data_IF_300286407126
#
_entry.id   IF_300286407126
#
_cell.length_a   1.000
_cell.length_b   1.000
_cell.length_c   1.000
_cell.angle_alpha   90.00
_cell.angle_beta   90.00
_cell.angle_gamma   90.00
#
_symmetry.space_group_name_H-M   'P 1'
#
loop_
_entity.id
_entity.type
_entity.pdbx_description
1 polymer ?
#
# COMPACT_ATOMS: atom_id res chain seq x y z
N UNK A 1 -4.52 19.53 13.11
CA UNK A 1 -5.78 18.65 12.47
C UNK A 1 -4.52 17.98 11.30
N UNK A 2 -4.57 16.76 11.51
CA UNK A 2 -3.95 15.84 10.43
C UNK A 2 -4.78 15.46 9.30
N UNK A 3 -3.97 16.22 7.99
CA UNK A 3 -4.29 15.62 6.73
C UNK A 3 -3.65 14.95 5.54
N UNK A 4 -4.09 13.55 5.19
CA UNK A 4 -3.27 12.31 4.97
C UNK A 4 -4.00 13.10 2.92
N UNK A 5 -3.11 13.06 2.31
CA UNK A 5 -3.37 13.46 0.59
C UNK A 5 -3.63 12.00 0.09
N UNK A 6 -4.79 11.99 -0.57
CA UNK A 6 -5.05 10.40 -1.20
C UNK A 6 -4.73 11.01 -2.74
N UNK A 7 -5.91 11.54 -3.64
CA UNK A 7 -5.44 11.95 -4.72
C UNK A 7 -5.52 13.24 -5.57
N UNK A 8 -4.99 13.65 -6.50
CA UNK A 8 -5.03 14.53 -6.82
C UNK A 8 -5.89 14.91 -8.32
N UNK A 9 -6.66 16.39 -7.69
CA UNK A 9 -8.49 16.12 -8.51
C UNK A 9 -8.02 17.18 -9.68
N UNK A 10 -7.01 18.06 -9.51
CA UNK A 10 -6.91 19.61 -9.78
C UNK A 10 -5.35 19.79 -9.37
N UNK A 11 -4.30 19.99 -10.28
CA UNK A 11 -3.27 20.26 -10.16
C UNK A 11 -2.75 21.41 -11.28
N UNK A 12 -2.22 22.58 -10.56
CA UNK A 12 -1.79 23.76 -10.72
C UNK A 12 -1.02 23.99 -10.03
N UNK A 13 0.30 25.13 -10.13
CA UNK A 13 1.81 25.42 -9.41
C UNK A 13 1.45 25.57 -7.92
N UNK A 14 0.20 26.57 -8.02
CA UNK A 14 -0.16 27.05 -7.04
C UNK A 14 -1.57 26.87 -6.42
N UNK A 15 -2.21 26.13 -6.69
CA UNK A 15 -3.39 25.53 -6.11
C UNK A 15 -3.15 24.16 -6.77
N UNK A 16 -3.95 23.24 -5.59
CA UNK A 16 -4.12 22.01 -6.25
C UNK A 16 -5.48 21.57 -5.85
N UNK A 17 -6.47 20.92 -5.89
CA UNK A 17 -7.25 20.18 -5.50
C UNK A 17 -7.33 18.84 -5.02
N UNK A 18 -7.30 18.20 -4.07
CA UNK A 18 -6.81 16.70 -3.64
C UNK A 18 -8.13 15.94 -2.74
N UNK A 19 -8.18 14.72 -2.68
CA UNK A 19 -9.34 14.10 -1.86
C UNK A 19 -8.44 13.61 -0.60
N UNK A 20 -8.49 13.83 1.06
CA UNK A 20 -8.37 13.96 1.52
C UNK A 20 -8.58 12.97 2.52
N UNK A 21 -8.11 12.56 3.94
CA UNK A 21 -9.04 12.18 4.98
C UNK A 21 -8.21 12.97 6.47
N UNK A 22 -8.78 13.67 6.88
CA UNK A 22 -8.92 14.56 7.76
C UNK A 22 -8.87 13.77 9.22
N UNK A 23 -8.27 14.15 10.08
CA UNK A 23 -8.38 13.71 11.66
C UNK A 23 -7.80 14.47 12.89
N UNK A 24 -7.97 15.58 13.59
CA UNK A 24 -10.26 14.94 14.20
C UNK A 24 -10.89 15.74 12.71
N UNK A 25 -11.88 15.01 12.17
CA UNK A 25 -12.44 15.92 11.17
C UNK A 25 -14.36 16.21 11.47
N UNK A 26 -14.47 16.12 13.20
CA UNK A 26 -15.74 16.16 13.69
C UNK A 26 -16.64 17.38 13.60
N UNK A 27 -15.50 18.30 13.47
CA UNK A 27 -16.20 19.99 13.52
C UNK A 27 -15.65 20.89 12.30
N UNK A 28 -15.48 19.88 11.27
CA UNK A 28 -15.33 20.71 9.71
C UNK A 28 -16.77 20.83 8.85
N UNK A 29 -16.73 21.72 8.29
CA UNK A 29 -17.80 21.83 7.81
C UNK A 29 -17.08 22.30 6.03
N UNK A 30 -18.41 21.60 5.28
CA UNK A 30 -17.54 22.55 4.04
C UNK A 30 -18.12 24.10 3.93
N UNK A 31 -16.80 24.81 3.55
CA UNK A 31 -16.21 26.10 3.11
C UNK A 31 -15.58 26.77 4.04
N UNK A 32 -15.03 25.76 5.41
CA UNK A 32 -14.22 25.86 6.18
C UNK A 32 -12.30 26.05 5.98
N UNK A 33 -11.96 27.38 6.42
CA UNK A 33 -10.98 27.58 5.63
C UNK A 33 -9.65 27.22 6.94
N UNK A 34 -8.94 26.71 6.24
CA UNK A 34 -7.68 25.69 7.32
C UNK A 34 -6.35 26.35 6.77
N UNK A 35 -5.67 27.12 8.00
CA UNK A 35 -4.65 28.10 8.04
C UNK A 35 -3.38 26.66 8.33
N UNK A 36 -2.36 26.21 7.37
CA UNK A 36 -1.43 25.79 7.70
C UNK A 36 -0.28 26.38 7.84
N UNK A 37 0.50 25.76 8.37
CA UNK A 37 1.86 26.23 8.29
C UNK A 37 2.79 26.72 7.06
N UNK A 38 3.47 28.07 6.76
CA UNK A 38 4.30 28.07 5.62
C UNK A 38 3.86 28.62 4.61
N UNK A 39 2.40 29.64 5.23
CA UNK A 39 1.33 30.36 4.83
C UNK A 39 0.65 29.64 3.70
N UNK A 40 0.12 28.28 3.42
CA UNK A 40 -0.55 27.12 2.60
C UNK A 40 -1.77 27.65 3.66
N UNK A 41 -3.02 27.95 2.70
CA UNK A 41 -3.92 28.48 2.91
C UNK A 41 -5.20 26.95 2.61
N UNK A 42 -5.93 26.26 3.23
CA UNK A 42 -6.61 25.02 2.69
C UNK A 42 -8.12 25.09 3.18
N UNK A 43 -8.59 25.10 1.67
CA UNK A 43 -10.21 25.30 1.65
C UNK A 43 -11.04 23.97 1.56
N UNK A 44 -11.98 24.01 2.81
CA UNK A 44 -12.38 22.17 2.49
C UNK A 44 -14.08 22.59 1.51
N UNK A 45 -13.79 22.10 0.03
CA UNK A 45 -14.93 22.24 -0.73
C UNK A 45 -16.05 21.51 -0.40
N UNK A 46 -15.84 19.85 -0.08
CA UNK A 46 -17.11 19.16 -0.18
C UNK A 46 -16.53 17.60 1.07
N UNK A 47 -17.55 17.47 1.43
CA UNK A 47 -17.22 16.23 2.16
C UNK A 47 -17.74 14.53 1.04
N UNK A 48 -17.16 13.78 0.70
CA UNK A 48 -16.88 12.81 -0.13
C UNK A 48 -17.69 11.64 0.09
N UNK A 49 -17.48 11.06 1.96
CA UNK A 49 -18.16 10.41 2.57
C UNK A 49 -17.44 10.86 4.21
N UNK A 50 -17.77 9.82 5.10
CA UNK A 50 -17.28 9.72 6.29
C UNK A 50 -16.37 10.35 6.54
N UNK A 51 -15.12 9.82 5.83
CA UNK A 51 -13.78 10.44 6.46
C UNK A 51 -13.06 11.09 5.26
N UNK A 52 -13.22 10.88 4.12
CA UNK A 52 -12.82 11.46 2.45
C UNK A 52 -13.62 12.88 2.93
N UNK A 53 -12.62 13.78 2.11
CA UNK A 53 -12.77 15.44 2.11
C UNK A 53 -12.24 16.03 0.69
N UNK A 54 -12.70 16.98 -0.07
CA UNK A 54 -12.36 17.69 -0.91
C UNK A 54 -11.54 19.42 -0.52
N UNK A 55 -10.65 18.92 -0.67
CA UNK A 55 -9.60 20.36 -0.13
C UNK A 55 -8.74 20.60 -1.15
N UNK A 56 -8.83 22.24 -1.79
CA UNK A 56 -7.93 22.97 -2.25
C UNK A 56 -7.25 23.67 -1.46
N UNK A 57 -5.93 23.61 -1.97
CA UNK A 57 -4.60 24.07 -1.34
C UNK A 57 -4.19 25.18 -1.54
N UNK A 58 -3.81 26.30 -1.47
CA UNK A 58 -3.34 26.93 -2.29
C UNK A 58 -1.89 27.45 -1.70
N UNK A 59 -1.06 26.89 -1.89
CA UNK A 59 0.45 27.25 -1.53
C UNK A 59 1.28 28.60 -2.57
N UNK A 60 1.62 29.93 -1.83
CA UNK A 60 2.14 30.66 -3.44
C UNK A 60 3.35 30.57 -3.54
N UNK A 61 4.24 29.38 -3.20
CA UNK A 61 5.69 29.21 -3.21
C UNK A 61 5.98 27.96 -4.06
N UNK A 62 4.60 27.42 -4.26
CA UNK A 62 4.26 25.79 -4.89
C UNK A 62 3.88 25.02 -4.34
N UNK A 63 2.83 24.07 -4.22
CA UNK A 63 2.50 22.82 -3.70
C UNK A 63 3.58 21.91 -3.38
N UNK A 64 4.18 21.46 -4.21
CA UNK A 64 4.83 20.19 -4.25
C UNK A 64 6.38 21.00 -3.48
N UNK A 65 6.60 22.16 -3.35
CA UNK A 65 7.78 22.87 -2.71
C UNK A 65 7.14 22.46 -0.81
N UNK A 66 6.05 23.15 -0.43
CA UNK A 66 5.22 22.99 0.69
C UNK A 66 5.29 21.80 0.91
N UNK A 67 4.90 21.14 0.24
CA UNK A 67 4.64 19.16 0.56
C UNK A 67 5.91 18.62 1.06
N UNK A 68 7.04 19.24 0.08
CA UNK A 68 8.17 18.72 0.15
C UNK A 68 8.85 19.00 1.87
N UNK A 69 8.41 20.13 2.17
CA UNK A 69 9.35 21.12 3.37
C UNK A 69 8.37 20.95 4.73
N UNK A 70 7.33 20.61 4.49
CA UNK A 70 5.75 20.94 5.68
C UNK A 70 5.74 19.59 5.65
N UNK A 71 5.56 18.59 4.53
CA UNK A 71 4.78 17.24 4.75
C UNK A 71 5.49 16.14 5.69
N UNK A 72 4.63 15.07 5.68
CA UNK A 72 5.92 14.03 6.66
C UNK A 72 5.40 12.95 5.58
N UNK A 73 5.90 11.95 6.06
CA UNK A 73 5.70 10.19 5.50
C UNK A 73 4.26 10.04 6.26
N UNK A 74 3.20 9.69 5.11
CA UNK A 74 2.55 8.84 6.24
C UNK A 74 2.43 7.43 6.76
N UNK A 75 2.72 7.33 7.91
CA UNK A 75 2.70 6.08 8.56
C UNK A 75 1.22 5.39 8.86
N UNK A 76 1.28 3.86 8.47
CA UNK A 76 -0.14 3.18 9.05
C UNK A 76 -0.12 3.31 9.95
N UNK A 77 -1.84 3.07 10.44
CA UNK A 77 -2.25 3.65 11.85
C UNK A 77 -1.89 3.19 12.77
N UNK A 78 -1.61 1.68 13.08
CA UNK A 78 -0.40 1.23 13.72
C UNK A 78 0.72 1.37 14.29
N UNK A 79 1.49 1.95 13.45
CA UNK A 79 2.60 2.74 13.88
C UNK A 79 2.83 4.05 14.47
N UNK A 80 2.68 4.10 15.63
CA UNK A 80 2.91 5.42 16.64
C UNK A 80 4.15 6.22 16.34
N UNK A 81 3.99 7.21 16.19
CA UNK A 81 5.37 8.60 15.88
C UNK A 81 5.23 8.61 17.65
N UNK A 82 6.44 8.63 18.29
CA UNK A 82 6.69 9.49 19.32
C UNK A 82 6.58 10.84 19.16
N UNK A 83 5.56 11.42 20.52
CA UNK A 83 5.29 12.97 20.12
C UNK A 83 6.35 13.93 20.16
N UNK A 84 7.46 13.57 20.80
CA UNK A 84 8.75 14.58 20.49
C UNK A 84 10.25 13.89 19.50
N UNK A 85 9.42 12.75 18.76
CA UNK A 85 10.79 12.87 17.67
C UNK A 85 10.44 14.05 16.54
N UNK A 86 11.82 14.32 16.37
CA UNK A 86 12.25 15.14 15.19
C UNK A 86 11.26 14.80 13.70
N UNK A 87 10.03 14.91 13.14
CA UNK A 87 9.77 13.76 11.83
C UNK A 87 11.39 13.41 10.79
N UNK A 88 12.38 12.67 10.63
CA UNK A 88 13.35 13.04 10.32
C UNK A 88 12.74 12.45 8.66
N UNK A 89 14.04 12.50 7.91
CA UNK A 89 14.44 11.85 6.50
C UNK A 89 14.23 10.59 6.78
N UNK A 90 14.61 9.44 8.07
CA UNK A 90 14.98 8.78 8.31
C UNK A 90 13.49 7.98 8.16
N UNK A 91 12.62 8.69 8.16
CA UNK A 91 11.39 7.59 8.15
C UNK A 91 10.61 7.39 6.95
N UNK A 92 11.34 8.72 5.93
CA UNK A 92 11.18 8.48 4.73
C UNK A 92 11.85 7.29 3.51
N UNK A 93 13.23 7.65 4.51
CA UNK A 93 14.38 6.52 3.97
C UNK A 93 13.97 4.94 4.33
N UNK A 94 13.52 4.78 5.64
CA UNK A 94 13.39 3.22 5.96
C UNK A 94 11.80 3.11 5.72
N UNK A 95 11.03 3.74 5.52
CA UNK A 95 9.55 3.70 4.80
C UNK A 95 9.36 3.57 3.38
N UNK A 96 10.52 2.97 2.62
CA UNK A 96 10.50 3.02 1.69
C UNK A 96 11.17 1.79 0.90
N UNK A 97 10.98 0.49 -0.55
CA UNK A 97 11.81 -0.47 -0.60
C UNK A 97 12.86 0.12 -1.17
N UNK A 98 13.72 -0.43 -1.34
CA UNK A 98 15.17 -0.37 -2.51
C UNK A 98 14.82 0.06 -3.43
N UNK A 99 13.90 -0.36 -4.23
CA UNK A 99 13.42 -0.58 -5.52
C UNK A 99 12.49 0.24 -6.38
N UNK A 100 12.21 1.28 -4.92
CA UNK A 100 11.03 2.07 -5.67
C UNK A 100 11.47 3.24 -6.42
N UNK A 101 10.93 3.22 -7.11
CA UNK A 101 10.93 4.57 -8.42
C UNK A 101 10.22 5.76 -8.68
N UNK A 102 9.08 5.48 -8.21
CA UNK A 102 7.48 6.49 -8.67
C UNK A 102 7.35 6.67 -7.33
N UNK A 103 6.98 8.04 -7.17
CA UNK A 103 5.93 8.84 -5.76
C UNK A 103 4.87 8.38 -6.11
N UNK A 104 4.01 7.61 -5.36
CA UNK A 104 2.17 7.91 -5.44
C UNK A 104 1.58 7.25 -4.33
N UNK A 105 2.51 6.01 -3.81
CA UNK A 105 2.08 5.22 -2.83
C UNK A 105 1.82 5.89 -1.38
N UNK A 106 1.10 5.91 -0.52
CA UNK A 106 0.57 6.14 0.71
C UNK A 106 1.21 5.20 1.64
N UNK A 107 1.38 3.82 1.30
CA UNK A 107 2.26 3.11 2.32
C UNK A 107 3.03 2.25 1.61
N UNK A 108 4.05 2.21 2.52
CA UNK A 108 5.58 0.77 1.56
C UNK A 108 4.45 -0.22 1.58
N UNK A 109 4.98 -0.99 0.30
CA UNK A 109 4.93 -2.54 0.04
C UNK A 109 5.59 -3.37 1.37
N UNK A 110 5.60 -3.16 2.52
CA UNK A 110 6.50 -3.48 3.63
C UNK A 110 7.31 -4.62 3.71
N UNK A 111 6.50 -5.76 2.83
CA UNK A 111 7.07 -6.96 2.92
C UNK A 111 8.10 -6.73 1.55
N UNK A 112 8.57 -5.81 1.03
CA UNK A 112 10.02 -5.51 0.03
C UNK A 112 10.90 -4.76 0.77
N UNK A 113 10.42 -4.75 2.70
CA UNK A 113 11.42 -4.09 2.98
C UNK A 113 12.78 -5.01 3.73
N UNK A 114 12.58 -6.56 3.40
CA UNK A 114 13.30 -7.55 3.52
C UNK A 114 14.47 -8.02 3.10
N UNK A 115 14.18 -7.15 1.90
CA UNK A 115 14.90 -7.12 0.62
C UNK A 115 16.59 -6.00 0.74
N UNK A 116 17.38 -6.48 0.79
CA UNK A 116 18.84 -5.93 1.22
C UNK A 116 19.59 -6.02 -1.19
N UNK A 117 20.35 -4.52 -1.00
CA UNK A 117 20.75 -4.75 -2.34
C UNK A 117 21.48 -6.29 -2.86
N UNK A 118 22.11 -6.61 -1.78
CA UNK A 118 23.41 -7.82 -1.93
C UNK A 118 22.47 -9.15 -1.91
N UNK A 119 20.55 -9.14 -1.14
CA UNK A 119 20.06 -10.32 -1.61
C UNK A 119 19.75 -10.40 -3.09
N UNK A 120 19.11 -9.17 -3.59
CA UNK A 120 18.82 -9.07 -4.96
C UNK A 120 19.65 -9.51 -5.47
N UNK A 121 20.93 -9.20 -5.78
CA UNK A 121 22.23 -9.40 -6.29
C UNK A 121 22.44 -10.97 -6.01
N UNK A 122 22.52 -11.88 -4.97
CA UNK A 122 22.49 -13.30 -4.59
C UNK A 122 21.65 -13.41 -5.55
N UNK A 123 20.20 -13.24 -5.63
CA UNK A 123 19.27 -13.65 -6.27
C UNK A 123 19.22 -13.68 -8.06
N UNK A 124 19.95 -12.53 -8.29
CA UNK A 124 20.40 -12.27 -9.76
C UNK A 124 21.38 -13.21 -10.49
N UNK A 125 22.12 -13.12 -8.86
CA UNK A 125 23.59 -14.52 -9.47
C UNK A 125 23.25 -15.89 -9.61
N UNK A 126 22.03 -16.14 -9.22
CA UNK A 126 21.53 -17.45 -9.20
C UNK A 126 20.32 -17.73 -10.43
N UNK A 127 20.37 -16.63 -11.16
CA UNK A 127 19.41 -16.69 -12.45
C UNK A 127 18.01 -16.26 -12.43
N UNK A 128 17.63 -16.04 -10.53
CA UNK A 128 16.51 -15.74 -10.25
C UNK A 128 16.12 -14.21 -10.88
N UNK A 129 15.21 -14.13 -12.36
CA UNK A 129 14.57 -12.74 -12.63
C UNK A 129 14.00 -11.83 -11.59
N UNK A 130 14.06 -10.74 -11.36
CA UNK A 130 13.16 -9.59 -10.63
C UNK A 130 12.16 -9.14 -12.27
N UNK A 131 11.23 -9.10 -12.04
CA UNK A 131 9.94 -8.38 -12.53
C UNK A 131 9.34 -7.06 -10.88
N UNK A 132 9.03 -6.03 -11.85
CA UNK A 132 8.93 -4.39 -11.36
C UNK A 132 7.57 -4.37 -11.56
N UNK A 133 6.50 -4.81 -10.35
CA UNK A 133 5.30 -3.82 -10.19
C UNK A 133 5.53 -2.82 -9.51
N UNK A 134 4.71 -1.80 -10.31
CA UNK A 134 4.46 -0.10 -9.71
C UNK A 134 2.69 -0.47 -9.29
N UNK A 135 2.55 0.27 -7.68
CA UNK A 135 1.56 0.03 -7.26
C UNK A 135 1.46 1.76 -6.46
N UNK A 136 0.31 2.24 -6.76
CA UNK A 136 -0.09 3.43 -5.39
C UNK A 136 -0.74 2.51 -4.25
N UNK A 137 -0.12 2.45 -3.45
CA UNK A 137 -0.94 1.83 -2.18
C UNK A 137 -1.61 2.79 -1.53
N UNK A 138 -3.03 2.07 -1.60
CA UNK A 138 -3.93 3.32 -0.72
C UNK A 138 -4.21 3.12 1.04
N UNK A 139 -4.56 4.08 1.47
CA UNK A 139 -5.29 3.85 2.97
C UNK A 139 -5.98 2.68 3.29
N UNK A 140 -6.97 2.47 2.37
CA UNK A 140 -7.61 1.62 2.52
C UNK A 140 -7.08 0.11 3.02
N UNK A 141 -5.70 -0.07 2.40
CA UNK A 141 -5.27 -1.97 2.27
C UNK A 141 -5.19 -1.84 3.87
N UNK A 142 -4.63 -1.16 5.37
CA UNK A 142 -4.45 -1.27 5.89
C UNK A 142 -5.71 -1.13 7.32
N UNK A 143 -7.16 -0.81 6.45
CA UNK A 143 -8.16 -0.75 7.15
C UNK A 143 -8.68 -2.21 7.50
N UNK A 144 -9.67 -2.16 8.61
CA UNK A 144 -10.10 -3.70 8.86
C UNK A 144 -11.46 -4.23 8.23
N UNK A 145 -11.53 -5.47 8.23
CA UNK A 145 -12.54 -5.29 8.07
C UNK A 145 -13.91 -5.13 8.68
N UNK A 146 -14.99 -3.92 8.09
CA UNK A 146 -15.79 -3.67 9.18
C UNK A 146 -17.42 -4.77 8.53
N UNK A 147 -17.49 -5.20 7.80
CA UNK A 147 -18.17 -6.26 7.28
C UNK A 147 -18.72 -7.64 8.27
N UNK A 148 -20.38 -7.57 8.48
CA UNK A 148 -20.46 -8.82 9.31
C UNK A 148 -20.30 -10.49 8.31
N UNK A 149 -20.80 -10.40 7.01
CA UNK A 149 -19.87 -11.07 5.83
C UNK A 149 -18.95 -10.79 5.12
N UNK A 150 -17.93 -11.72 4.57
CA UNK A 150 -16.49 -11.51 4.18
C UNK A 150 -16.67 -11.35 2.81
N UNK A 151 -17.86 -11.51 1.81
CA UNK A 151 -18.03 -11.37 0.90
C UNK A 151 -18.45 -10.40 0.03
N UNK A 152 -19.21 -9.61 1.21
CA UNK A 152 -19.32 -7.93 1.07
C UNK A 152 -18.53 -6.57 1.34
N UNK A 153 -17.34 -7.20 1.53
CA UNK A 153 -15.99 -6.85 1.78
C UNK A 153 -15.53 -6.29 0.57
N UNK A 154 -15.84 -4.53 0.46
CA UNK A 154 -15.33 -3.86 -0.74
C UNK A 154 -14.11 -3.23 -0.84
N UNK A 155 -12.88 -3.79 -1.64
CA UNK A 155 -11.72 -2.85 -0.92
C UNK A 155 -11.38 -1.80 -1.87
N UNK A 156 -10.83 -1.02 -1.50
CA UNK A 156 -10.56 0.63 -1.71
C UNK A 156 -9.76 -0.22 -3.29
N UNK A 157 -10.05 0.64 -4.27
CA UNK A 157 -9.25 0.88 -5.48
C UNK A 157 -8.09 1.41 -5.50
N UNK A 158 -6.59 0.59 -5.82
CA UNK A 158 -5.72 0.71 -5.87
C UNK A 158 -4.73 0.76 -7.19
N UNK A 159 -4.14 2.04 -7.47
CA UNK A 159 -3.57 1.98 -8.81
C UNK A 159 -2.44 1.35 -9.27
N UNK A 160 -2.35 0.47 -10.36
CA UNK A 160 -1.22 -0.53 -10.71
C UNK A 160 -0.70 0.36 -11.88
N UNK A 161 0.57 0.05 -12.19
CA UNK A 161 1.25 -0.41 -14.00
C UNK A 161 2.23 -1.38 -13.81
N UNK A 162 2.08 -2.22 -14.81
CA UNK A 162 2.99 -3.18 -15.35
C UNK A 162 3.55 -3.14 -16.98
N UNK A 163 4.99 -2.65 -16.88
CA UNK A 163 6.03 -2.41 -18.02
C UNK A 163 5.85 -3.81 -18.98
N UNK A 164 5.86 -3.67 -20.27
CA UNK A 164 6.08 -5.07 -21.09
C UNK A 164 7.03 -5.85 -20.61
N UNK A 165 8.31 -5.45 -20.35
CA UNK A 165 9.17 -6.10 -19.80
C UNK A 165 9.27 -6.52 -18.76
N UNK A 166 8.44 -6.49 -17.58
CA UNK A 166 7.97 -6.96 -16.53
C UNK A 166 6.85 -7.82 -16.67
N UNK A 167 5.73 -7.94 -17.84
CA UNK A 167 5.10 -9.08 -17.90
C UNK A 167 5.35 -10.10 -18.97
N UNK A 168 6.63 -9.55 -19.25
CA UNK A 168 7.53 -10.36 -20.86
C UNK A 168 8.13 -11.60 -19.13
N UNK A 169 8.93 -11.29 -18.48
CA UNK A 169 9.69 -11.49 -17.19
C UNK A 169 8.69 -13.04 -16.48
N UNK A 170 7.39 -12.32 -16.26
CA UNK A 170 6.78 -12.97 -15.54
C UNK A 170 6.37 -13.99 -15.96
N UNK A 171 5.73 -13.80 -17.40
CA UNK A 171 4.88 -15.01 -18.32
C UNK A 171 5.61 -15.74 -18.92
N UNK A 172 6.92 -15.97 -18.54
CA UNK A 172 8.54 -16.62 -18.89
C UNK A 172 8.51 -17.71 -17.83
N UNK A 173 8.22 -17.02 -16.17
CA UNK A 173 8.80 -17.81 -15.37
C UNK A 173 7.86 -18.69 -15.38
N UNK A 174 8.98 -20.29 -15.51
CA UNK A 174 8.23 -21.38 -14.55
C UNK A 174 7.15 -20.97 -12.92
N UNK A 175 7.96 -20.30 -11.73
CA UNK A 175 7.54 -20.34 -10.70
C UNK A 175 7.90 -18.07 -10.67
N UNK A 176 6.52 -18.25 -10.35
CA UNK A 176 6.57 -16.67 -9.52
C UNK A 176 6.03 -16.60 -8.42
N UNK A 177 6.75 -15.77 -7.28
CA UNK A 177 6.81 -15.64 -6.14
C UNK A 177 7.16 -14.53 -5.80
N UNK A 178 5.38 -14.06 -5.54
CA UNK A 178 5.43 -12.22 -4.96
C UNK A 178 5.59 -11.59 -3.83
N UNK A 179 6.25 -10.52 -3.94
CA UNK A 179 6.72 -10.13 -2.52
C UNK A 179 5.20 -9.00 -2.21
N UNK A 180 4.97 -9.37 -1.29
CA UNK A 180 3.29 -8.63 -0.85
C UNK A 180 2.18 -8.86 -1.27
N UNK A 181 1.18 -8.78 -0.27
CA UNK A 181 -0.20 -9.02 -0.68
C UNK A 181 -1.05 -8.03 -1.84
N UNK A 182 -0.53 -6.74 -1.94
CA UNK A 182 -0.54 -5.64 -3.04
C UNK A 182 -0.32 -6.11 -4.28
N UNK A 183 0.91 -6.89 -4.33
CA UNK A 183 1.51 -7.54 -5.39
C UNK A 183 0.91 -8.48 -6.56
N UNK A 184 0.40 -9.72 -5.06
CA UNK A 184 -0.11 -10.54 -5.33
C UNK A 184 -1.67 -9.83 -6.46
N UNK A 185 -2.52 -9.00 -5.08
CA UNK A 185 -3.89 -9.07 -5.80
C UNK A 185 -3.62 -8.40 -7.56
N UNK A 186 -2.77 -7.16 -7.82
CA UNK A 186 -2.66 -6.63 -8.46
C UNK A 186 -2.30 -8.08 -9.98
N UNK A 187 -1.14 -8.86 -9.74
CA UNK A 187 -1.26 -9.78 -10.72
C UNK A 187 -2.02 -10.71 -10.80
N UNK A 188 -2.90 -10.96 -9.86
CA UNK A 188 -3.97 -11.75 -10.28
C UNK A 188 -5.13 -10.81 -10.77
N UNK A 189 -5.30 -9.85 -10.66
CA UNK A 189 -5.94 -8.85 -10.83
C UNK A 189 -6.11 -8.66 -12.50
N UNK A 190 -4.46 -8.85 -13.12
CA UNK A 190 -4.59 -8.88 -14.70
C UNK A 190 -4.29 -10.19 -14.99
N UNK A 191 -3.62 -10.87 -14.66
CA UNK A 191 -3.77 -12.39 -15.18
C UNK A 191 -4.92 -12.68 -15.75
N UNK A 192 -5.33 -13.01 -17.08
CA UNK A 192 -6.03 -14.02 -17.59
C UNK A 192 -6.40 -15.22 -16.88
N UNK A 193 -7.67 -15.90 -17.64
CA UNK A 193 -8.15 -17.44 -16.64
C UNK A 193 -6.80 -18.69 -16.72
N UNK A 194 -5.50 -18.48 -17.92
CA UNK A 194 -4.52 -19.36 -18.08
C UNK A 194 -3.62 -18.33 -17.55
N UNK A 195 -3.24 -17.52 -16.43
CA UNK A 195 -2.46 -17.06 -15.68
C UNK A 195 -1.31 -16.34 -16.62
N UNK A 196 -1.99 -15.83 -18.02
CA UNK A 196 -0.95 -14.65 -18.71
C UNK A 196 -1.14 -13.39 -18.58
N UNK A 197 -0.06 -12.67 -18.00
CA UNK A 197 -0.02 -11.11 -17.63
C UNK A 197 -0.08 -10.58 -18.92
N UNK A 198 -0.71 -9.50 -19.06
CA UNK A 198 -1.02 -8.26 -19.86
C UNK A 198 0.12 -7.26 -19.11
N UNK A 199 0.96 -6.57 -20.37
CA UNK A 199 1.91 -5.17 -19.63
C UNK A 199 0.20 -3.78 -19.90
N UNK A 200 0.02 -3.63 -18.72
CA UNK A 200 -1.14 -2.21 -18.43
C UNK A 200 -1.12 -1.72 -17.45
N UNK A 201 -1.57 -0.18 -17.24
CA UNK A 201 -1.57 0.68 -16.48
C UNK A 201 -3.47 0.11 -16.22
N UNK A 202 -3.87 0.34 -14.46
CA UNK A 202 -4.95 0.74 -14.00
C UNK A 202 -5.15 0.85 -12.67
N UNK A 203 -6.72 0.14 -12.14
CA UNK A 203 -7.14 -0.09 -11.09
C UNK A 203 -7.46 -1.48 -10.46
N UNK A 204 -7.12 -1.95 -9.37
CA UNK A 204 -7.85 -3.15 -8.52
C UNK A 204 -8.40 -2.72 -7.78
N UNK A 205 -9.89 -3.33 -7.39
CA UNK A 205 -10.32 -3.48 -6.68
C UNK A 205 -10.52 -5.09 -5.79
N UNK A 206 -9.62 -6.13 -6.09
CA UNK A 206 -9.56 -7.44 -6.14
C UNK A 206 -9.09 -7.68 -5.02
N UNK A 207 -10.46 -8.27 -4.06
CA UNK A 207 -10.30 -8.96 -3.16
C UNK A 207 -10.00 -10.14 -3.19
N UNK A 208 -9.10 -10.88 -2.40
CA UNK A 208 -8.99 -11.80 -2.53
C UNK A 208 -8.85 -12.94 -0.72
N UNK A 209 -10.03 -13.90 -0.69
CA UNK A 209 -10.76 -14.66 0.48
C UNK A 209 -10.38 -15.86 0.26
N UNK A 210 -10.50 -16.99 1.35
CA UNK A 210 -10.87 -18.15 0.82
C UNK A 210 -11.68 -19.19 -0.08
N UNK A 211 -11.40 -19.95 -1.00
CA UNK A 211 -12.10 -20.26 -2.26
C UNK A 211 -11.68 -19.61 -3.52
N UNK A 212 -10.72 -18.80 -3.73
CA UNK A 212 -10.43 -17.88 -4.61
C UNK A 212 -8.85 -18.96 -5.44
N UNK A 213 -8.71 -19.01 -6.71
CA UNK A 213 -7.85 -19.77 -7.69
C UNK A 213 -6.84 -18.75 -7.81
N UNK A 214 -5.81 -19.11 -7.38
CA UNK A 214 -4.77 -18.57 -7.92
C UNK A 214 -4.09 -18.54 -9.61
N UNK A 215 -4.15 -18.07 -10.21
CA UNK A 215 -3.70 -18.23 -11.16
C UNK A 215 -2.44 -17.84 -12.25
N UNK A 216 -2.10 -16.96 -11.57
CA UNK A 216 -0.21 -16.86 -12.23
C UNK A 216 0.19 -16.96 -11.01
N UNK A 217 0.18 -16.35 -9.62
CA UNK A 217 1.30 -17.15 -8.01
C UNK A 217 1.47 -18.24 -7.62
N UNK A 218 2.60 -18.67 -7.65
CA UNK A 218 2.64 -20.00 -6.92
C UNK A 218 3.68 -19.65 -6.15
N UNK A 219 3.82 -18.26 -5.59
CA UNK A 219 4.79 -18.64 -3.82
C UNK A 219 4.03 -16.69 -3.49
N UNK A 220 4.16 -16.95 -2.41
CA UNK A 220 3.85 -15.12 -1.67
C UNK A 220 5.37 -15.08 -0.35
N UNK A 221 5.46 -14.44 -0.54
CA UNK A 221 6.75 -13.51 0.55
C UNK A 221 5.50 -11.94 1.30
N UNK A 222 5.68 -12.28 2.25
CA UNK A 222 4.17 -11.30 3.32
C UNK A 222 4.98 -11.02 4.58
N UNK A 223 4.04 -10.22 4.94
CA UNK A 223 4.57 -9.80 6.80
C UNK A 223 3.75 -10.91 7.08
N UNK A 224 3.72 -10.60 8.68
CA UNK A 224 2.46 -11.27 9.55
C UNK A 224 1.74 -10.50 9.69
N UNK A 225 0.37 -10.83 9.89
CA UNK A 225 -0.86 -9.65 9.34
C UNK A 225 -2.10 -9.92 10.56
N UNK A 226 -2.68 -8.68 10.46
CA UNK A 226 -3.83 -8.88 11.82
C UNK A 226 -5.27 -10.23 11.49
N UNK A 227 -5.35 -11.05 12.60
CA UNK A 227 -6.54 -11.54 12.54
C UNK A 227 -7.71 -10.37 12.20
N UNK A 228 -8.37 -10.65 11.19
CA UNK A 228 -9.70 -9.91 10.79
C UNK A 228 -9.23 -8.79 9.89
N UNK A 229 -7.98 -9.27 9.07
CA UNK A 229 -7.33 -7.81 7.74
C UNK A 229 -7.85 -8.59 6.53
N UNK A 230 -7.68 -7.92 5.57
CA UNK A 230 -8.17 -8.82 4.03
C UNK A 230 -7.08 -9.08 3.99
N UNK A 231 -5.69 -8.38 4.42
CA UNK A 231 -4.47 -9.54 4.24
C UNK A 231 -4.27 -10.53 4.70
N UNK A 232 -5.04 -10.63 5.74
CA UNK A 232 -4.63 -12.22 6.29
C UNK A 232 -5.62 -13.02 6.15
N UNK A 233 -6.93 -13.16 5.37
CA UNK A 233 -7.80 -13.75 4.43
C UNK A 233 -6.96 -14.09 3.11
N UNK A 234 -6.42 -13.52 2.72
CA UNK A 234 -5.88 -12.96 1.34
C UNK A 234 -4.77 -14.38 2.09
N UNK A 235 -4.12 -14.41 2.66
CA UNK A 235 -2.86 -15.45 3.47
C UNK A 235 -4.00 -16.64 3.00
N UNK A 236 -4.57 -16.57 4.27
CA UNK A 236 -5.61 -18.51 4.15
C UNK A 236 -5.96 -19.09 3.02
N UNK A 237 -6.55 -17.70 2.27
CA UNK A 237 -6.66 -18.01 0.40
C UNK A 237 -5.49 -18.70 -0.45
N UNK A 238 -3.94 -18.12 -0.09
CA UNK A 238 -3.16 -19.09 -0.63
C UNK A 238 -2.96 -20.24 -0.12
N UNK A 239 -2.64 -20.20 0.99
CA UNK A 239 -2.27 -21.57 1.81
C UNK A 239 -2.91 -22.34 2.04
N UNK A 240 -4.37 -22.31 2.66
CA UNK A 240 -5.06 -22.69 3.51
C UNK A 240 -5.45 -22.26 5.31
N UNK A 241 -6.57 -21.99 5.35
CA UNK A 241 -6.57 -21.38 6.96
C UNK A 241 -6.39 -22.15 7.98
N UNK A 242 -6.48 -23.48 7.71
CA UNK A 242 -6.18 -24.12 9.00
C UNK A 242 -3.98 -24.34 9.02
N UNK A 243 -3.83 -24.19 8.09
CA UNK A 243 -1.96 -24.19 7.95
C UNK A 243 -1.76 -22.46 8.80
N UNK A 244 -2.35 -21.84 7.71
CA UNK A 244 -1.81 -20.61 8.30
C UNK A 244 -2.10 -20.38 9.85
N UNK A 245 -3.42 -20.99 10.12
CA UNK A 245 -3.53 -20.73 11.70
C UNK A 245 -2.27 -21.22 12.67
N UNK A 246 -1.99 -22.32 12.22
CA UNK A 246 -0.93 -23.17 12.77
C UNK A 246 0.46 -22.13 12.82
N UNK A 247 0.74 -21.95 11.58
CA UNK A 247 1.99 -21.24 11.53
C UNK A 247 2.01 -20.04 12.11
N UNK A 248 0.63 -19.32 12.66
CA UNK A 248 0.70 -17.59 13.66
C UNK A 248 0.12 -18.14 14.41
N UNK A 249 -0.33 -19.67 15.16
CA UNK A 249 0.21 -19.81 16.85
C UNK A 249 1.78 -20.37 17.08
N UNK A 250 2.09 -21.13 15.93
CA UNK A 250 4.04 -21.29 15.93
C UNK A 250 4.74 -19.78 15.81
N UNK A 251 4.21 -18.57 15.29
CA UNK A 251 5.04 -17.19 15.19
C UNK A 251 4.40 -17.14 16.74
N UNK A 252 3.34 -16.65 17.28
CA UNK A 252 3.44 -16.04 18.40
C UNK A 252 3.87 -16.63 19.56
N UNK A 253 3.95 -18.45 19.97
CA UNK A 253 4.52 -18.98 20.27
C UNK A 253 6.06 -19.05 20.81
N UNK A 254 6.65 -18.37 19.65
CA UNK A 254 8.02 -18.55 19.12
C UNK A 254 8.61 -16.66 19.44
N UNK A 255 7.27 -15.63 19.38
CA UNK A 255 7.59 -14.32 19.55
C UNK A 255 8.40 -13.73 18.22
N UNK A 256 7.88 -14.00 17.10
CA UNK A 256 7.95 -13.68 16.35
C UNK A 256 7.62 -12.39 15.78
N UNK A 257 8.00 -11.18 15.58
CA UNK A 257 7.81 -9.16 15.37
C UNK A 257 6.56 -10.08 14.74
N UNK A 258 5.67 -9.07 14.04
CA UNK A 258 4.45 -8.71 13.44
C UNK A 258 4.69 -7.40 12.28
N UNK A 259 3.62 -7.45 12.00
CA UNK A 259 3.28 -6.53 11.03
C UNK A 259 4.36 -6.20 10.01
N UNK A 260 3.90 -4.75 9.71
CA UNK A 260 4.83 -4.25 9.00
C UNK A 260 6.98 -4.14 9.20
N UNK A 261 7.09 -3.83 10.16
CA UNK A 261 8.58 -3.96 10.81
C UNK A 261 9.06 -5.37 11.10
N UNK A 262 8.08 -6.78 10.99
CA UNK A 262 8.00 -7.76 12.12
C UNK A 262 8.69 -8.44 10.93
N UNK A 263 8.78 -9.78 11.36
CA UNK A 263 9.22 -10.90 10.19
C UNK A 263 8.44 -10.90 9.26
N UNK A 264 9.40 -11.93 8.14
CA UNK A 264 8.17 -12.01 7.08
C UNK A 264 8.18 -13.55 7.43
N UNK A 265 7.24 -14.22 6.14
CA UNK A 265 6.42 -15.83 5.75
C UNK A 265 6.78 -15.79 4.41
N UNK A 266 7.79 -17.11 4.03
CA UNK A 266 7.95 -16.99 2.77
C UNK A 266 6.64 -18.69 2.76
N UNK A 267 5.39 -18.37 1.51
CA UNK A 267 5.08 -19.59 1.24
C UNK A 267 5.32 -19.83 0.13
N UNK A 268 5.08 -21.36 -0.36
CA UNK A 268 5.77 -22.30 -1.26
C UNK A 268 4.71 -23.57 -1.32
#
# INVERSE_FOLDING_TARGET
>A
LEILLLNVKKKEPTSQIWEVLIRPAKRLHEGDDIRLAGHCEAKVLARISEKKWLVEFCAPDGFESYVNTFGRAPLPPYIKRKKNARPDAADRDRYQTIYARQPGSIAAPTAGLHFSDEVIQQLKDRGIQIAHVTLHVGYGTFLPITTDEVEKHVMEPEYYEISPESARIINNAERVIAVGTTSTRTLESVSNEDGYISARSGVTSLFIYPGYKFKRINGLLTNFHLPQSSLFLLVCAFAGTDLIKKAYAHAVKNRYMFYSYGDCMLIL
#
